data_IF_558032419698
#
_entry.id   IF_558032419698
#
_cell.length_a   1.000
_cell.length_b   1.000
_cell.length_c   1.000
_cell.angle_alpha   90.00
_cell.angle_beta   90.00
_cell.angle_gamma   90.00
#
_symmetry.space_group_name_H-M   'P 1'
#
loop_
_entity.id
_entity.type
_entity.pdbx_description
1 polymer ?
#
# COMPACT_ATOMS: atom_id res chain seq x y z
N UNK A 1 52.06 28.27 54.38
CA UNK A 1 51.63 27.98 52.99
C UNK A 1 50.72 28.89 51.84
N UNK A 2 51.10 29.61 51.30
CA UNK A 2 50.02 29.93 50.63
C UNK A 2 49.50 29.30 49.33
N UNK A 3 48.24 28.83 49.55
CA UNK A 3 47.53 28.10 48.40
C UNK A 3 47.20 29.18 47.16
N UNK A 4 47.84 29.17 46.34
CA UNK A 4 47.27 30.23 45.53
C UNK A 4 45.92 30.09 44.78
N UNK A 5 45.15 31.19 44.37
CA UNK A 5 43.93 30.94 44.03
C UNK A 5 43.77 29.90 42.30
N UNK A 6 45.19 30.09 42.09
CA UNK A 6 44.92 29.55 40.11
C UNK A 6 43.89 28.08 40.27
N UNK A 7 44.68 27.00 41.03
CA UNK A 7 43.14 25.62 41.25
C UNK A 7 41.86 26.12 41.58
N UNK A 8 41.01 27.52 41.91
CA UNK A 8 40.08 27.29 42.33
C UNK A 8 39.45 27.66 40.96
N UNK A 9 39.97 28.62 40.58
CA UNK A 9 40.01 29.22 39.46
C UNK A 9 39.52 28.50 37.68
N UNK A 10 40.41 27.46 38.20
CA UNK A 10 40.87 26.31 37.28
C UNK A 10 39.47 25.45 37.07
N UNK A 11 39.05 25.05 38.55
CA UNK A 11 37.89 23.80 38.47
C UNK A 11 36.57 25.17 38.28
N UNK A 12 36.49 26.16 38.32
CA UNK A 12 35.29 26.79 37.96
C UNK A 12 35.18 26.95 36.76
N UNK A 13 36.46 27.44 35.68
CA UNK A 13 35.76 27.12 34.41
C UNK A 13 35.89 25.81 34.16
N UNK A 14 36.16 24.75 34.23
CA UNK A 14 35.85 23.03 34.37
C UNK A 14 34.56 23.08 34.49
N UNK A 15 34.00 23.37 35.18
CA UNK A 15 32.35 23.37 35.80
C UNK A 15 31.14 23.79 35.10
N UNK A 16 32.17 25.39 34.31
CA UNK A 16 31.36 25.83 33.58
C UNK A 16 31.10 25.34 32.48
N UNK A 17 32.31 24.83 31.45
CA UNK A 17 32.49 24.30 30.18
C UNK A 17 31.32 22.73 30.94
N UNK A 18 31.51 22.38 31.59
CA UNK A 18 30.62 21.15 31.82
C UNK A 18 29.31 21.29 31.85
N UNK A 19 28.88 22.48 32.17
CA UNK A 19 27.47 22.61 32.44
C UNK A 19 27.31 23.15 31.09
N UNK A 20 27.78 24.04 30.45
CA UNK A 20 27.59 24.60 29.03
C UNK A 20 27.32 23.22 28.15
N UNK A 21 28.12 21.84 28.01
CA UNK A 21 27.91 21.11 27.64
C UNK A 21 26.61 20.30 27.65
N UNK A 22 26.14 20.22 29.07
CA UNK A 22 25.17 19.30 29.15
C UNK A 22 24.22 20.16 28.81
N UNK A 23 23.72 21.63 29.14
CA UNK A 23 22.59 22.59 28.40
C UNK A 23 22.60 22.26 26.64
N UNK A 24 23.78 22.22 26.32
CA UNK A 24 23.73 22.02 24.76
C UNK A 24 23.24 20.80 23.92
N UNK A 25 23.96 19.69 24.95
CA UNK A 25 23.28 17.88 24.84
C UNK A 25 21.80 17.82 24.80
N UNK A 26 21.45 18.59 26.04
CA UNK A 26 20.13 19.03 26.51
C UNK A 26 19.05 19.25 24.86
N UNK A 27 19.26 20.47 25.38
CA UNK A 27 18.88 21.05 23.67
C UNK A 27 18.92 19.99 22.02
N UNK A 28 19.72 19.77 22.11
CA UNK A 28 19.81 18.59 20.91
C UNK A 28 19.18 17.83 20.62
N UNK A 29 19.18 16.99 21.92
CA UNK A 29 18.35 15.96 22.75
C UNK A 29 16.76 15.96 22.22
N UNK A 30 16.45 17.33 23.21
CA UNK A 30 14.79 17.87 22.68
C UNK A 30 14.83 18.23 21.29
N UNK A 31 15.18 18.92 20.43
CA UNK A 31 15.55 18.74 19.37
C UNK A 31 15.15 18.24 18.53
N UNK A 32 15.99 16.78 18.52
CA UNK A 32 15.56 15.58 17.83
C UNK A 32 14.27 15.10 18.45
N UNK A 33 13.90 15.36 19.83
CA UNK A 33 12.59 14.37 19.92
C UNK A 33 11.74 15.16 19.35
N UNK A 34 11.43 16.47 19.43
CA UNK A 34 10.65 17.00 18.52
C UNK A 34 10.31 16.49 17.13
N UNK A 35 11.91 16.94 16.00
CA UNK A 35 12.04 16.48 14.83
C UNK A 35 11.27 15.14 14.82
N UNK A 36 11.84 13.90 15.57
CA UNK A 36 10.91 12.90 15.41
C UNK A 36 9.53 12.23 15.43
N UNK A 37 9.02 13.55 16.78
CA UNK A 37 7.69 13.80 17.19
C UNK A 37 6.85 13.79 15.85
N UNK A 38 7.32 15.10 15.15
CA UNK A 38 6.95 15.95 13.91
C UNK A 38 6.71 15.06 12.66
N UNK A 39 8.13 14.00 12.17
CA UNK A 39 8.01 12.84 11.61
C UNK A 39 7.03 11.84 11.67
N UNK A 40 7.34 11.35 12.94
CA UNK A 40 6.27 9.76 13.03
C UNK A 40 4.82 10.44 12.52
N UNK A 41 4.41 11.80 13.37
CA UNK A 41 2.59 12.02 12.95
C UNK A 41 2.97 12.34 11.67
N UNK A 42 3.95 12.50 10.51
CA UNK A 42 3.49 13.31 9.55
C UNK A 42 3.34 11.86 8.47
N UNK A 43 4.37 10.88 8.94
CA UNK A 43 4.59 9.57 8.58
C UNK A 43 2.80 8.40 8.77
N UNK A 44 2.08 9.49 9.77
CA UNK A 44 1.04 8.49 10.26
C UNK A 44 -0.23 9.04 9.54
N UNK A 45 0.33 10.24 9.29
CA UNK A 45 -1.02 11.05 8.11
C UNK A 45 -0.82 10.29 6.96
N UNK A 46 0.60 10.58 6.39
CA UNK A 46 0.42 9.39 4.70
C UNK A 46 -0.06 8.45 4.84
N UNK A 47 0.47 7.80 5.86
CA UNK A 47 -0.19 5.92 5.86
C UNK A 47 -1.53 5.99 5.72
N UNK A 48 -2.37 6.79 7.30
CA UNK A 48 -3.80 6.91 6.74
C UNK A 48 -4.21 7.36 5.73
N UNK A 49 -3.61 8.50 5.25
CA UNK A 49 -4.45 8.98 3.56
C UNK A 49 -3.93 7.72 2.66
N UNK A 50 -2.80 6.63 2.53
CA UNK A 50 -2.78 5.52 1.30
C UNK A 50 -3.35 4.36 1.86
N UNK A 51 -3.97 4.45 3.26
CA UNK A 51 -4.52 3.53 2.89
C UNK A 51 -6.35 3.75 2.75
N UNK A 52 -6.96 5.02 3.44
CA UNK A 52 -7.95 5.58 2.74
C UNK A 52 -8.08 5.43 0.88
N UNK A 53 -6.84 5.72 0.70
CA UNK A 53 -6.63 5.79 -1.15
C UNK A 53 -6.86 4.09 -1.16
N UNK A 54 -6.34 3.58 -0.92
CA UNK A 54 -6.64 1.79 -1.00
C UNK A 54 -7.58 1.23 -0.93
N UNK A 55 -8.69 1.98 0.19
CA UNK A 55 -10.34 1.41 -0.06
C UNK A 55 -10.91 1.81 -0.66
N UNK A 56 -10.91 3.29 -1.08
CA UNK A 56 -11.62 3.92 -2.79
C UNK A 56 -11.39 2.96 -3.63
N UNK A 57 -10.26 2.64 -3.79
CA UNK A 57 -9.27 2.05 -5.33
C UNK A 57 -10.80 0.61 -5.24
N UNK A 58 -10.64 -0.25 -4.14
CA UNK A 58 -11.35 -1.28 -4.14
C UNK A 58 -12.74 -1.41 -3.99
N UNK A 59 -12.93 -0.44 -3.63
CA UNK A 59 -14.32 -0.26 -3.86
C UNK A 59 -15.54 0.24 -5.05
N UNK A 60 -13.92 0.92 -6.07
CA UNK A 60 -14.35 1.38 -7.06
C UNK A 60 -14.25 0.05 -7.99
N UNK A 61 -13.01 -0.86 -7.59
CA UNK A 61 -13.33 -2.48 -8.63
C UNK A 61 -14.21 -2.90 -7.90
N UNK A 62 -15.00 -3.18 -7.25
CA UNK A 62 -15.93 -3.29 -6.81
C UNK A 62 -17.22 -2.75 -7.34
N UNK A 63 -17.59 -1.67 -7.51
CA UNK A 63 -18.30 -1.17 -8.68
C UNK A 63 -18.31 -0.89 -9.91
N UNK A 64 -16.98 -1.07 -10.09
CA UNK A 64 -16.46 -1.66 -11.85
C UNK A 64 -17.16 -2.64 -12.29
N UNK A 65 -17.37 -3.86 -11.37
CA UNK A 65 -17.18 -5.29 -11.42
C UNK A 65 -18.57 -6.03 -10.90
N UNK A 66 -19.21 -4.50 -10.77
CA UNK A 66 -20.50 -5.41 -10.13
C UNK A 66 -20.88 -5.49 -11.67
N UNK A 67 -22.42 -6.74 -11.30
CA UNK A 67 -22.86 -7.55 -12.46
C UNK A 67 -23.86 -6.48 -13.01
N UNK A 68 -24.47 -5.84 -12.02
CA UNK A 68 -25.52 -4.83 -12.26
C UNK A 68 -25.23 -3.04 -13.58
N UNK A 69 -23.57 -2.52 -12.85
CA UNK A 69 -22.80 -2.39 -13.96
C UNK A 69 -23.06 -2.82 -15.30
N UNK A 70 -22.41 -3.79 -15.08
CA UNK A 70 -21.67 -4.97 -16.28
C UNK A 70 -23.08 -4.83 -17.09
N UNK A 71 -24.27 -5.32 -16.33
CA UNK A 71 -25.60 -6.09 -17.45
C UNK A 71 -26.34 -4.49 -17.87
N UNK A 72 -25.98 -3.35 -16.97
CA UNK A 72 -26.13 -2.06 -17.69
C UNK A 72 -25.72 -1.34 -18.80
N UNK A 73 -24.62 -1.32 -18.69
CA UNK A 73 -23.81 -1.01 -20.10
C UNK A 73 -23.65 -1.87 -21.58
N UNK A 74 -23.64 -3.69 -20.85
CA UNK A 74 -23.99 -4.30 -22.15
C UNK A 74 -25.51 -4.12 -22.70
N UNK A 75 -26.63 -3.74 -21.91
CA UNK A 75 -27.33 -3.77 -22.39
C UNK A 75 -28.08 -2.51 -22.93
N UNK A 76 -27.74 -1.54 -22.09
CA UNK A 76 -28.57 -0.16 -22.70
C UNK A 76 -27.44 0.86 -23.83
N UNK A 77 -25.74 0.93 -23.57
CA UNK A 77 -24.84 1.09 -24.70
C UNK A 77 -24.58 -0.15 -25.59
N UNK A 78 -24.29 -0.97 -25.21
CA UNK A 78 -23.72 -1.65 -26.43
C UNK A 78 -24.73 -2.86 -27.02
N UNK A 79 -25.99 -2.60 -26.75
CA UNK A 79 -27.16 -3.29 -27.61
C UNK A 79 -26.75 -4.98 -27.12
N UNK A 80 -26.40 -5.74 -26.58
CA UNK A 80 -25.85 -6.93 -26.03
C UNK A 80 -27.71 -7.13 -25.33
N UNK A 81 -28.25 -8.61 -26.20
CA UNK A 81 -29.09 -9.29 -25.71
C UNK A 81 -28.53 -10.31 -24.41
N UNK A 82 -29.29 -10.35 -23.12
CA UNK A 82 -28.43 -11.29 -21.93
C UNK A 82 -29.52 -12.41 -22.81
N UNK A 83 -28.68 -13.76 -23.40
CA UNK A 83 -29.16 -14.95 -23.76
C UNK A 83 -29.44 -16.27 -22.64
N UNK A 84 -30.90 -16.01 -22.59
CA UNK A 84 -31.68 -16.96 -21.37
C UNK A 84 -31.58 -18.55 -21.69
N UNK A 85 -31.41 -18.61 -23.08
CA UNK A 85 -30.92 -20.13 -23.21
C UNK A 85 -30.19 -20.24 -24.19
N UNK A 86 -29.18 -21.52 -24.25
CA UNK A 86 -28.39 -21.79 -24.81
C UNK A 86 -29.45 -22.18 -26.36
N UNK A 87 -29.23 -21.05 -27.38
CA UNK A 87 -29.42 -21.49 -28.12
C UNK A 87 -29.33 -22.66 -29.30
N UNK A 88 -28.14 -23.38 -29.05
CA UNK A 88 -27.66 -25.02 -29.73
C UNK A 88 -27.22 -26.08 -28.12
N UNK A 89 -28.41 -27.13 -27.64
CA UNK A 89 -27.87 -27.42 -26.84
C UNK A 89 -27.16 -28.77 -27.93
N UNK A 90 -26.30 -29.08 -28.44
CA UNK A 90 -25.75 -30.17 -28.84
C UNK A 90 -25.46 -31.33 -28.45
N UNK A 91 -26.48 -32.46 -28.08
CA UNK A 91 -26.22 -33.61 -27.28
C UNK A 91 -25.73 -34.72 -28.66
N UNK A 92 -24.60 -35.02 -28.38
CA UNK A 92 -23.60 -35.63 -29.24
C UNK A 92 -23.31 -36.91 -28.45
N UNK A 93 -23.39 -37.93 -28.92
CA UNK A 93 -23.13 -39.26 -28.36
C UNK A 93 -21.28 -39.03 -27.86
N UNK A 94 -20.67 -39.87 -27.23
CA UNK A 94 -19.40 -39.51 -27.23
C UNK A 94 -18.76 -40.49 -28.42
N UNK A 95 -19.37 -41.74 -29.01
CA UNK A 95 -18.63 -42.39 -30.03
C UNK A 95 -18.44 -41.32 -31.56
N UNK A 96 -19.91 -40.82 -31.70
CA UNK A 96 -19.36 -39.63 -32.98
C UNK A 96 -18.56 -38.59 -32.47
N UNK A 97 -18.22 -38.61 -31.08
CA UNK A 97 -17.37 -37.32 -30.77
C UNK A 97 -15.83 -38.10 -30.67
N UNK A 98 -15.55 -39.37 -30.78
CA UNK A 98 -14.39 -40.36 -31.04
C UNK A 98 -14.26 -40.55 -32.19
N UNK A 99 -15.12 -40.83 -33.23
CA UNK A 99 -15.39 -40.99 -34.69
C UNK A 99 -14.87 -40.04 -35.57
N UNK A 100 -15.28 -38.67 -34.99
CA UNK A 100 -14.59 -37.30 -36.03
C UNK A 100 -13.17 -36.97 -34.96
N UNK A 101 -12.87 -37.37 -34.32
CA UNK A 101 -11.19 -37.30 -33.59
C UNK A 101 -10.17 -38.24 -34.10
N UNK A 102 -10.63 -39.39 -34.65
CA UNK A 102 -10.23 -40.19 -35.16
C UNK A 102 -10.16 -40.22 -37.39
N UNK A 103 -11.19 -39.56 -37.35
CA UNK A 103 -11.01 -38.79 -38.66
C UNK A 103 -9.99 -37.70 -39.01
N UNK A 104 -9.83 -36.67 -38.03
CA UNK A 104 -9.51 -35.61 -37.81
C UNK A 104 -7.91 -36.29 -37.88
N UNK A 105 -7.36 -37.24 -36.74
CA UNK A 105 -6.48 -37.37 -36.71
C UNK A 105 -5.54 -37.67 -38.03
N UNK A 106 -6.29 -38.85 -38.76
CA UNK A 106 -5.75 -39.71 -39.98
C UNK A 106 -5.59 -38.17 -41.06
N UNK A 107 -6.76 -36.98 -40.92
CA UNK A 107 -6.45 -36.62 -42.45
C UNK A 107 -5.86 -35.11 -42.19
N UNK A 108 -5.18 -34.50 -40.80
CA UNK A 108 -3.91 -33.70 -40.47
C UNK A 108 -2.86 -34.10 -40.21
N UNK A 109 -2.27 -35.42 -39.56
CA UNK A 109 -1.53 -35.82 -39.39
C UNK A 109 -0.79 -36.81 -40.77
#
# INVERSE_FOLDING_TARGET
>A
MKKGSKPLIFSMLFLLIVYSMLILGYVAVKQECELLTKEKFENQKTLDSKLNEQVNLIADVQLYSSEERIVKIASEELNMIKRTELQILLKVSKEKIKDVKEALGEKYE
#
